data_IF_174275417670
#
_entry.id   IF_174275417670
#
_cell.length_a   1.000
_cell.length_b   1.000
_cell.length_c   1.000
_cell.angle_alpha   90.00
_cell.angle_beta   90.00
_cell.angle_gamma   90.00
#
_symmetry.space_group_name_H-M   'P 1'
#
loop_
_entity.id
_entity.type
_entity.pdbx_description
1 polymer ?
#
# COMPACT_ATOMS: atom_id res chain seq x y z
N UNK A 1 5.49 -0.10 6.20
CA UNK A 1 6.14 -0.93 4.78
C UNK A 1 5.73 0.17 3.64
N UNK A 2 6.55 1.11 2.73
CA UNK A 2 6.16 2.29 1.45
C UNK A 2 6.30 0.74 0.23
N UNK A 3 5.19 1.15 -0.60
CA UNK A 3 5.41 0.36 -1.59
C UNK A 3 5.13 1.07 -3.13
N UNK A 4 6.50 1.31 -3.99
CA UNK A 4 6.28 2.65 -5.04
C UNK A 4 6.11 1.33 -6.32
N UNK A 5 6.21 0.66 -6.50
CA UNK A 5 5.81 -0.32 -7.75
C UNK A 5 5.76 -1.87 -6.81
N UNK A 6 5.76 -2.58 -7.70
CA UNK A 6 6.63 -3.80 -7.38
C UNK A 6 5.44 -5.00 -8.38
N UNK A 7 5.65 -6.72 -8.35
CA UNK A 7 5.96 -7.49 -9.20
C UNK A 7 5.44 -8.61 -8.17
N UNK A 8 5.12 -9.52 -8.22
CA UNK A 8 4.72 -11.08 -7.91
C UNK A 8 5.29 -11.23 -6.04
N UNK A 9 6.32 -10.75 -6.21
CA UNK A 9 7.23 -10.88 -4.71
C UNK A 9 6.50 -9.79 -3.98
N UNK A 10 6.64 -8.62 -4.84
CA UNK A 10 6.12 -7.53 -3.55
C UNK A 10 4.84 -7.91 -2.86
N UNK A 11 3.83 -8.25 -4.03
CA UNK A 11 2.49 -8.95 -3.37
C UNK A 11 2.44 -9.59 -2.17
N UNK A 12 3.44 -10.67 -2.36
CA UNK A 12 4.23 -11.61 -1.06
C UNK A 12 3.81 -11.08 0.18
N UNK A 13 5.17 -10.41 0.20
CA UNK A 13 5.69 -9.24 1.16
C UNK A 13 4.47 -8.48 2.00
N UNK A 14 3.88 -7.71 0.74
CA UNK A 14 2.61 -7.23 1.24
C UNK A 14 1.63 -7.72 2.00
N UNK A 15 1.02 -9.11 1.32
CA UNK A 15 0.63 -9.90 2.10
C UNK A 15 1.02 -10.46 3.32
N UNK A 16 2.31 -10.85 3.18
CA UNK A 16 2.75 -11.44 4.71
C UNK A 16 2.91 -10.18 5.85
N UNK A 17 2.69 -8.93 5.60
CA UNK A 17 2.90 -7.70 6.20
C UNK A 17 1.03 -7.16 6.94
N UNK A 18 0.33 -7.93 6.10
CA UNK A 18 -1.37 -7.25 6.05
C UNK A 18 -1.79 -8.03 6.97
N UNK A 19 -1.71 -9.43 7.01
CA UNK A 19 -1.45 -10.53 7.51
C UNK A 19 -1.54 -10.73 9.51
N UNK A 20 -0.11 -9.90 9.53
CA UNK A 20 0.15 -9.59 10.77
C UNK A 20 0.09 -8.27 11.22
N UNK A 21 -0.92 -8.13 10.85
CA UNK A 21 -1.92 -6.49 11.25
C UNK A 21 -0.95 -5.43 10.61
N UNK A 22 0.40 -5.03 10.09
CA UNK A 22 1.01 -4.09 9.77
C UNK A 22 0.41 -3.45 8.59
N UNK A 23 0.60 -2.07 8.94
CA UNK A 23 0.33 -0.85 8.19
C UNK A 23 0.64 -1.32 6.86
N UNK A 24 0.39 -0.81 5.70
CA UNK A 24 0.89 -0.59 4.32
C UNK A 24 0.54 0.91 3.17
N UNK A 25 1.90 1.80 3.25
CA UNK A 25 1.42 3.03 3.00
C UNK A 25 2.29 2.12 0.96
N UNK A 26 1.14 2.52 0.16
CA UNK A 26 1.35 2.45 -1.24
C UNK A 26 1.02 3.85 -1.99
N UNK A 27 1.83 3.60 -3.18
CA UNK A 27 2.05 4.81 -3.86
C UNK A 27 1.14 4.96 -5.47
N UNK A 28 0.20 5.03 -5.13
CA UNK A 28 -0.39 5.01 -6.76
C UNK A 28 0.25 5.92 -7.73
N UNK A 29 -0.35 5.30 -8.79
CA UNK A 29 0.48 6.09 -9.95
C UNK A 29 1.90 5.39 -10.60
N UNK A 30 2.46 4.68 -9.36
CA UNK A 30 3.66 4.44 -9.67
C UNK A 30 3.55 2.50 -10.31
N UNK A 31 2.43 2.09 -10.76
CA UNK A 31 2.23 1.15 -11.23
C UNK A 31 2.95 -0.52 -10.82
N UNK A 32 2.38 -1.38 -11.60
CA UNK A 32 2.40 -2.90 -10.58
C UNK A 32 1.67 -3.01 -9.71
N UNK A 33 1.76 -3.78 -8.41
CA UNK A 33 1.56 -4.06 -7.27
C UNK A 33 0.78 -2.91 -6.43
N UNK A 34 1.91 -1.41 -6.55
CA UNK A 34 1.03 -0.48 -5.57
C UNK A 34 -0.20 0.22 -6.34
N UNK A 35 -0.53 -0.41 -7.88
CA UNK A 35 -1.70 0.34 -8.19
C UNK A 35 -2.70 -0.56 -7.76
N UNK A 36 -2.42 -2.06 -7.95
CA UNK A 36 -3.38 -2.75 -8.08
C UNK A 36 -4.48 -2.51 -6.10
N UNK A 37 -3.67 -2.46 -5.52
CA UNK A 37 -3.29 -1.88 -4.11
C UNK A 37 -4.35 -0.91 -4.06
N UNK A 38 -4.18 0.54 -4.48
CA UNK A 38 -4.73 1.10 -4.53
C UNK A 38 -5.63 1.58 -4.86
N UNK A 39 -6.28 0.48 -6.22
CA UNK A 39 -7.19 0.38 -6.76
C UNK A 39 -8.18 -0.57 -5.76
N UNK A 40 -7.65 -1.71 -5.11
CA UNK A 40 -8.48 -2.18 -4.00
C UNK A 40 -8.95 -1.45 -2.76
N UNK A 41 -8.07 -0.83 -2.35
CA UNK A 41 -8.52 -0.07 -1.45
C UNK A 41 -9.11 1.32 -1.83
N UNK A 42 -9.53 2.02 -3.08
CA UNK A 42 -11.10 2.61 -3.30
C UNK A 42 -11.82 2.17 -3.93
N UNK A 43 -12.05 1.05 -4.46
CA UNK A 43 -12.88 0.43 -5.50
C UNK A 43 -13.08 -0.57 -4.83
N UNK A 44 -12.40 -1.35 -3.84
CA UNK A 44 -13.22 -2.65 -3.91
C UNK A 44 -12.54 -3.89 -5.23
N UNK A 45 -11.81 -3.15 -5.76
CA UNK A 45 -11.42 -4.31 -7.03
C UNK A 45 -10.37 -5.06 -6.33
N UNK A 46 -10.30 -6.66 -6.89
CA UNK A 46 -9.59 -7.40 -6.04
C UNK A 46 -7.77 -7.37 -6.59
N UNK A 47 -6.89 -7.34 -5.56
CA UNK A 47 -6.32 -7.89 -6.31
C UNK A 47 -5.77 -9.29 -6.66
N UNK A 48 -5.18 -9.35 -7.59
CA UNK A 48 -5.35 -10.95 -8.37
C UNK A 48 -4.52 -11.60 -7.41
N UNK A 49 -4.51 -13.00 -6.64
CA UNK A 49 -4.37 -14.02 -5.52
C UNK A 49 -4.10 -13.33 -3.94
N UNK A 50 -4.57 -12.36 -3.99
CA UNK A 50 -4.44 -12.06 -2.58
C UNK A 50 -5.97 -11.88 -1.61
N UNK A 51 -5.48 -13.48 -1.20
CA UNK A 51 -6.70 -13.60 -0.76
C UNK A 51 -6.63 -13.12 1.40
N UNK A 52 -7.28 -11.65 0.79
CA UNK A 52 -7.40 -10.96 1.60
C UNK A 52 -8.43 -10.04 1.89
N UNK A 53 -9.48 -10.07 2.64
CA UNK A 53 -10.10 -8.84 3.12
C UNK A 53 -10.72 -7.54 4.01
N UNK A 54 -11.81 -7.25 4.13
CA UNK A 54 -12.04 -5.95 4.50
C UNK A 54 -10.92 -5.11 5.87
N UNK A 55 -10.95 -6.02 6.70
CA UNK A 55 -9.54 -5.71 7.37
C UNK A 55 -8.33 -5.56 7.40
N UNK A 56 -7.71 -6.27 5.65
CA UNK A 56 -6.80 -5.84 5.80
C UNK A 56 -6.36 -4.85 4.33
N UNK A 57 -7.82 -4.55 3.84
CA UNK A 57 -7.71 -3.25 2.71
C UNK A 57 -7.74 -1.96 3.89
N UNK A 58 -8.24 -1.85 5.20
CA UNK A 58 -8.26 -0.63 6.10
C UNK A 58 -7.14 -0.36 6.73
N UNK A 59 -5.63 -1.51 6.59
CA UNK A 59 -4.14 -0.86 6.63
C UNK A 59 -3.79 -0.98 5.70
N UNK A 60 -4.53 -0.45 4.78
CA UNK A 60 -3.67 0.51 3.54
C UNK A 60 -4.35 1.48 3.40
N UNK A 61 -3.09 2.24 3.22
CA UNK A 61 -3.03 4.17 3.23
C UNK A 61 -2.50 4.46 1.54
N UNK A 62 -3.12 4.78 1.00
CA UNK A 62 -2.71 5.59 -0.88
C UNK A 62 -2.04 6.90 -0.52
N UNK A 63 -1.30 7.23 -1.11
CA UNK A 63 -0.45 8.64 -1.64
C UNK A 63 -0.32 8.03 -2.93
N UNK A 64 -1.20 9.26 -3.56
CA UNK A 64 -0.50 9.32 -4.73
C UNK A 64 0.65 9.75 -5.45
N UNK A 65 1.15 9.55 -6.09
CA UNK A 65 2.72 9.86 -6.31
C UNK A 65 2.96 11.33 -7.08
N UNK A 66 1.98 11.87 -7.77
CA UNK A 66 1.96 13.31 -7.86
C UNK A 66 2.08 14.12 -6.64
N UNK A 67 1.58 13.02 -5.63
CA UNK A 67 1.35 14.74 -4.20
C UNK A 67 2.24 13.70 -3.31
N UNK A 68 3.48 13.08 -3.85
CA UNK A 68 4.55 12.28 -3.01
C UNK A 68 5.26 13.10 -2.15
N UNK A 69 5.98 14.36 -3.21
CA UNK A 69 7.30 15.29 -2.94
C UNK A 69 6.50 15.68 -1.86
N UNK A 70 5.18 16.69 -1.54
CA UNK A 70 4.54 17.19 -0.91
C UNK A 70 4.53 16.19 0.80
N UNK A 71 3.80 15.41 0.47
CA UNK A 71 3.30 14.53 1.79
C UNK A 71 4.12 13.43 2.13
N UNK A 72 5.40 12.98 1.77
CA UNK A 72 5.66 11.87 1.99
C UNK A 72 7.09 12.23 2.95
N UNK A 73 7.66 13.46 3.00
CA UNK A 73 8.43 14.02 3.92
C UNK A 73 7.60 13.91 5.29
N UNK A 74 6.53 14.37 5.80
CA UNK A 74 5.86 15.03 6.67
C UNK A 74 5.38 13.32 7.55
N UNK A 75 5.04 12.54 6.19
CA UNK A 75 4.59 10.87 6.89
C UNK A 75 5.91 10.12 7.61
N UNK A 76 7.01 10.55 6.91
CA UNK A 76 8.31 9.79 7.37
C UNK A 76 8.84 10.45 8.39
N UNK A 77 8.27 11.13 8.82
CA UNK A 77 9.11 12.25 10.19
C UNK A 77 8.11 11.77 10.89
N UNK A 78 6.80 11.42 10.94
CA UNK A 78 5.57 10.70 11.83
C UNK A 78 6.26 9.69 12.14
N UNK A 79 6.17 8.75 11.19
CA UNK A 79 6.41 7.28 11.47
C UNK A 79 7.78 7.19 12.08
N UNK A 80 8.89 7.99 12.32
CA UNK A 80 10.11 8.26 13.13
C UNK A 80 10.06 8.91 14.46
N UNK A 81 8.96 9.55 14.43
CA UNK A 81 8.55 10.16 15.91
C UNK A 81 7.89 9.73 17.00
N UNK A 82 7.56 8.16 16.76
CA UNK A 82 7.03 7.19 17.38
C UNK A 82 7.77 5.84 18.20
#
# INVERSE_FOLDING_TARGET
MLVAAGGDITRLDVMHRLRAGGRVLTLAGSGGTAEQLADWRRHGRPVPDLDAGETERALIEVLDLADAHEKLPALVEQAFSQ
#
